data_IF_287441698326
#
_entry.id   IF_287441698326
#
_cell.length_a   1.000
_cell.length_b   1.000
_cell.length_c   1.000
_cell.angle_alpha   90.00
_cell.angle_beta   90.00
_cell.angle_gamma   90.00
#
_symmetry.space_group_name_H-M   'P 1'
#
loop_
_entity.id
_entity.type
_entity.pdbx_description
1 polymer ?
#
# COMPACT_ATOMS: atom_id res chain seq x y z
N UNK A 1 -0.38 -7.71 -7.32
CA UNK A 1 -0.47 -8.21 -5.74
C UNK A 1 -0.02 -7.00 -5.18
N UNK A 2 -0.58 -6.23 -4.38
CA UNK A 2 -0.23 -5.38 -3.76
C UNK A 2 -0.27 -5.89 -2.09
N UNK A 3 0.86 -6.27 -1.08
CA UNK A 3 0.91 -6.65 -0.03
C UNK A 3 0.08 -5.80 1.17
N UNK A 4 -1.03 -6.08 1.44
CA UNK A 4 -1.50 -5.21 2.55
C UNK A 4 -0.51 -5.66 3.60
N UNK A 5 -0.03 -4.18 4.26
CA UNK A 5 0.62 -4.48 5.43
C UNK A 5 0.37 -3.47 6.35
N UNK A 6 -1.49 -3.50 7.04
CA UNK A 6 -1.52 -2.57 8.22
C UNK A 6 -1.71 -3.04 8.59
N UNK A 7 -0.77 -2.59 10.00
CA UNK A 7 -0.21 -1.99 11.03
C UNK A 7 1.23 -1.68 12.31
N UNK A 8 0.93 -0.83 12.65
CA UNK A 8 2.42 -0.69 13.08
C UNK A 8 3.71 -1.62 13.51
N UNK A 9 4.68 -1.54 13.05
CA UNK A 9 6.07 -1.76 13.97
C UNK A 9 6.90 -1.58 13.47
N UNK A 10 8.15 -1.33 14.31
CA UNK A 10 9.61 -0.95 13.43
C UNK A 10 10.38 -1.69 12.70
N UNK A 11 10.67 -1.11 11.64
CA UNK A 11 11.54 -1.81 10.96
C UNK A 11 12.75 -2.41 11.76
N UNK A 12 12.70 -3.45 12.30
CA UNK A 12 13.43 -4.51 12.22
C UNK A 12 14.24 -4.96 11.31
N UNK A 13 15.24 -5.02 10.95
CA UNK A 13 15.97 -5.33 9.82
C UNK A 13 16.34 -6.95 10.34
N UNK A 14 15.43 -7.82 11.07
CA UNK A 14 16.06 -9.04 11.89
C UNK A 14 15.27 -9.82 11.29
N UNK A 15 15.25 -11.34 10.78
CA UNK A 15 14.80 -12.28 10.37
C UNK A 15 14.79 -12.12 8.63
N UNK A 16 15.50 -13.02 7.77
CA UNK A 16 15.93 -13.66 6.72
C UNK A 16 14.66 -14.29 6.61
N UNK A 17 13.73 -14.03 6.57
CA UNK A 17 12.31 -14.59 6.51
C UNK A 17 11.70 -14.58 4.99
N UNK A 18 11.81 -15.67 4.39
CA UNK A 18 11.92 -15.81 2.91
C UNK A 18 10.10 -15.75 2.36
N UNK A 19 10.63 -14.57 1.99
CA UNK A 19 8.64 -13.55 1.59
C UNK A 19 8.12 -14.53 0.10
N UNK A 20 8.93 -14.94 -0.43
CA UNK A 20 8.65 -15.83 -1.56
C UNK A 20 9.72 -16.31 -2.69
N UNK A 21 9.60 -17.44 -3.11
CA UNK A 21 10.78 -18.11 -3.73
C UNK A 21 10.57 -18.18 -5.27
N UNK A 22 11.47 -18.05 -5.80
CA UNK A 22 10.95 -18.05 -7.47
C UNK A 22 11.15 -18.89 -7.99
N UNK A 23 10.42 -19.20 -9.35
CA UNK A 23 10.26 -20.62 -10.03
C UNK A 23 10.28 -20.30 -11.15
N UNK A 24 11.17 -21.65 -12.30
CA UNK A 24 11.21 -20.96 -13.62
C UNK A 24 9.97 -20.65 -14.48
N UNK A 25 8.84 -21.36 -14.13
CA UNK A 25 7.59 -20.77 -14.17
C UNK A 25 7.30 -19.12 -14.12
N UNK A 26 7.99 -18.38 -13.36
CA UNK A 26 7.63 -16.72 -12.91
C UNK A 26 8.47 -16.00 -13.92
N UNK A 27 9.61 -16.50 -14.49
CA UNK A 27 10.83 -15.92 -15.60
C UNK A 27 9.91 -15.30 -16.78
N UNK A 28 9.11 -16.06 -17.00
CA UNK A 28 7.99 -15.72 -18.41
C UNK A 28 6.53 -15.02 -18.29
N UNK A 29 6.31 -14.94 -16.99
CA UNK A 29 4.61 -14.73 -16.57
C UNK A 29 4.82 -12.67 -16.28
N UNK A 30 6.04 -12.41 -16.01
CA UNK A 30 6.20 -10.48 -15.68
C UNK A 30 6.55 -10.33 -14.68
N UNK A 31 6.16 -11.52 -13.23
CA UNK A 31 6.40 -11.15 -11.48
C UNK A 31 4.70 -11.16 -11.13
N UNK A 32 4.47 -11.51 -12.13
CA UNK A 32 2.55 -11.82 -11.43
C UNK A 32 2.59 -12.33 -10.70
N UNK A 33 2.03 -11.89 -9.45
CA UNK A 33 1.89 -12.48 -8.09
C UNK A 33 3.33 -12.70 -7.22
N UNK A 34 4.18 -12.33 -7.50
CA UNK A 34 5.57 -11.66 -7.27
C UNK A 34 5.56 -10.68 -6.24
N UNK A 35 5.92 -10.85 -4.93
CA UNK A 35 6.14 -9.85 -4.30
C UNK A 35 7.29 -8.50 -4.16
N UNK A 36 7.56 -7.43 -5.66
CA UNK A 36 8.32 -7.23 -5.88
C UNK A 36 8.67 -5.85 -5.03
N UNK A 37 8.02 -5.02 -4.54
CA UNK A 37 8.31 -4.25 -3.72
C UNK A 37 7.05 -3.79 -2.29
N UNK A 38 7.42 -2.44 -2.03
CA UNK A 38 6.84 -2.01 -0.61
C UNK A 38 6.37 -0.86 -1.00
N UNK A 39 4.60 -1.01 -1.10
CA UNK A 39 4.41 0.53 -1.28
C UNK A 39 3.58 0.97 0.12
N UNK A 40 3.82 2.36 0.63
CA UNK A 40 3.53 2.49 1.45
C UNK A 40 2.04 3.75 1.84
N UNK A 41 1.87 4.26 0.66
CA UNK A 41 0.58 4.84 0.14
C UNK A 41 -0.39 4.16 0.15
N UNK A 42 -0.53 3.19 -0.87
CA UNK A 42 -1.41 2.72 -0.86
C UNK A 42 -1.56 0.63 -1.13
N UNK A 43 -2.51 0.25 -0.45
CA UNK A 43 -3.00 -1.45 -0.17
C UNK A 43 -4.28 -1.79 -0.99
N UNK A 44 -4.84 -3.10 -1.71
CA UNK A 44 -5.61 -3.44 -1.76
C UNK A 44 -6.27 -4.17 -0.95
N UNK A 45 -7.27 -4.48 -0.12
CA UNK A 45 -8.10 -5.25 0.38
C UNK A 45 -9.37 -5.69 -0.49
N UNK A 46 -9.06 -7.45 -0.04
CA UNK A 46 -10.35 -8.13 -0.90
C UNK A 46 -11.68 -8.05 -0.80
N UNK A 47 -11.89 -7.49 0.26
CA UNK A 47 -13.37 -7.06 0.78
C UNK A 47 -13.70 -5.41 0.49
N UNK A 48 -12.79 -4.74 0.98
CA UNK A 48 -12.95 -3.60 0.75
C UNK A 48 -12.23 -2.42 -0.26
N UNK A 49 -11.27 -3.23 -1.16
CA UNK A 49 -11.52 -2.89 -2.39
C UNK A 49 -9.83 -1.68 -1.99
N UNK A 50 -9.91 -0.54 -3.01
CA UNK A 50 -8.35 0.12 -2.62
C UNK A 50 -8.17 1.30 -1.06
N UNK A 51 -7.44 0.76 -1.04
CA UNK A 51 -7.07 2.08 0.46
C UNK A 51 -5.52 3.21 0.03
N UNK A 52 -5.84 4.36 0.73
CA UNK A 52 -4.75 5.47 0.78
C UNK A 52 -4.97 5.50 2.21
N UNK A 53 -3.50 5.72 2.60
CA UNK A 53 -2.92 5.65 4.21
C UNK A 53 -3.52 4.99 5.04
N UNK A 54 -4.29 3.88 4.79
CA UNK A 54 -5.38 3.24 5.93
C UNK A 54 -6.97 3.47 5.79
N UNK A 55 -7.16 4.62 4.69
CA UNK A 55 -8.71 4.83 4.61
C UNK A 55 -8.86 4.60 3.09
N UNK A 56 -10.34 4.02 3.38
CA UNK A 56 -10.94 3.09 2.24
C UNK A 56 -11.28 4.15 1.23
N UNK A 57 -11.05 4.01 -0.52
CA UNK A 57 -11.37 5.12 -0.91
C UNK A 57 -12.41 5.59 -1.11
N UNK A 58 -13.42 4.66 -0.48
CA UNK A 58 -15.01 5.10 -0.45
C UNK A 58 -15.02 6.25 0.46
N UNK A 59 -14.89 6.44 1.47
CA UNK A 59 -14.41 7.56 2.21
C UNK A 59 -13.92 8.63 2.12
N UNK A 60 -13.12 8.48 1.27
CA UNK A 60 -12.20 9.86 0.47
C UNK A 60 -12.61 10.76 -0.65
N UNK A 61 -13.94 9.47 -1.34
CA UNK A 61 -14.47 10.40 -2.54
C UNK A 61 -15.51 11.56 -2.05
N UNK A 62 -15.58 11.87 -0.75
CA UNK A 62 -16.71 13.69 -0.87
C UNK A 62 -15.07 14.54 -0.22
N UNK A 63 -13.94 14.17 -0.29
CA UNK A 63 -12.97 15.08 -0.25
C UNK A 63 -12.40 15.48 -1.76
N UNK A 64 -12.12 16.90 -1.44
CA UNK A 64 -11.27 17.74 -2.64
C UNK A 64 -9.56 16.85 -3.16
N UNK A 65 -10.02 17.49 -4.19
CA UNK A 65 -8.94 16.22 -4.76
C UNK A 65 -7.42 16.72 -4.14
N UNK A 66 -7.53 18.05 -4.10
CA UNK A 66 -6.03 18.31 -3.24
C UNK A 66 -5.67 17.75 -2.21
N UNK A 67 -7.20 17.20 -1.00
CA UNK A 67 -6.96 17.00 -0.09
C UNK A 67 -6.67 15.74 0.12
N UNK A 68 -7.02 14.83 -0.95
CA UNK A 68 -6.32 13.32 -1.19
C UNK A 68 -4.50 13.29 -1.74
N UNK A 69 -4.59 14.62 -2.51
CA UNK A 69 -3.00 14.35 -2.85
C UNK A 69 -2.43 14.56 -1.54
N UNK A 70 -2.77 15.66 -0.82
CA UNK A 70 -1.96 15.71 0.63
C UNK A 70 -1.92 14.64 1.39
N UNK A 71 -2.83 13.75 1.63
CA UNK A 71 -2.96 12.49 2.56
C UNK A 71 -1.66 11.36 1.57
N UNK A 72 -2.12 11.55 0.24
CA UNK A 72 -0.78 10.69 -0.31
C UNK A 72 0.63 11.19 -0.01
N UNK A 73 1.06 12.55 -0.24
CA UNK A 73 1.72 13.08 0.16
C UNK A 73 2.73 13.22 1.68
N UNK A 74 1.82 13.28 2.18
CA UNK A 74 2.09 13.97 3.85
C UNK A 74 1.93 12.74 4.98
N UNK A 75 1.32 11.87 4.33
CA UNK A 75 0.40 10.84 4.93
C UNK A 75 -0.50 11.05 6.17
N UNK A 76 -0.78 12.21 5.89
CA UNK A 76 -2.02 12.88 6.85
C UNK A 76 -3.11 13.67 6.38
N UNK A 77 -4.03 13.93 6.87
CA UNK A 77 -5.02 14.93 6.31
C UNK A 77 -4.53 16.14 6.22
N UNK A 78 -5.01 17.30 5.58
CA UNK A 78 -4.43 18.50 5.43
C UNK A 78 -5.31 18.84 6.86
N UNK A 79 -4.73 20.33 7.42
CA UNK A 79 -5.66 21.42 8.46
C UNK A 79 -5.96 22.53 7.60
N UNK A 80 -7.04 23.00 8.17
CA UNK A 80 -7.86 23.99 6.82
C UNK A 80 -7.22 25.26 6.68
N UNK A 81 -5.87 25.23 7.06
CA UNK A 81 -5.06 26.24 6.18
C UNK A 81 -3.47 25.68 5.19
N UNK A 82 -3.60 24.56 4.92
CA UNK A 82 -2.86 23.86 4.27
C UNK A 82 -3.64 23.55 3.07
#
# INVERSE_FOLDING_TARGET
MFLSRCNGWSINMGDEDTLYTITEADLDSGLRGVPVGTCRTSYVDPIEGVHYVGYPVGDLANLEEEDVIYLLMHKRLPTGEE
#
